data_IF_973739713661
#
_entry.id   IF_973739713661
#
_cell.length_a   1.000
_cell.length_b   1.000
_cell.length_c   1.000
_cell.angle_alpha   90.00
_cell.angle_beta   90.00
_cell.angle_gamma   90.00
#
_symmetry.space_group_name_H-M   'P 1'
#
loop_
_entity.id
_entity.type
_entity.pdbx_description
1 polymer ?
#
# COMPACT_ATOMS: atom_id res chain seq x y z
N UNK A 1 -2.78 -19.59 -3.95
CA UNK A 1 -1.92 -18.77 -4.04
C UNK A 1 -0.87 -18.55 -3.17
N UNK A 2 0.25 -17.98 -3.91
CA UNK A 2 1.43 -17.76 -2.73
C UNK A 2 1.94 -16.34 -2.77
N UNK A 3 2.21 -15.65 -1.31
CA UNK A 3 2.64 -14.57 -1.09
C UNK A 3 3.83 -14.32 -0.11
N UNK A 4 4.49 -13.33 -0.51
CA UNK A 4 5.72 -13.35 -0.08
C UNK A 4 5.42 -11.17 0.11
N UNK A 5 6.71 -11.15 1.19
CA UNK A 5 6.75 -9.58 1.68
C UNK A 5 8.14 -9.23 2.02
N UNK A 6 8.32 -8.25 1.82
CA UNK A 6 10.24 -7.53 2.32
C UNK A 6 9.64 -6.12 2.85
N UNK A 7 10.27 -6.02 3.86
CA UNK A 7 10.52 -4.29 4.33
C UNK A 7 11.80 -4.11 5.17
N UNK A 8 12.35 -3.20 4.53
CA UNK A 8 13.80 -2.63 5.12
C UNK A 8 13.69 -0.90 5.21
N UNK A 9 14.39 -0.40 5.84
CA UNK A 9 14.58 0.94 6.32
C UNK A 9 15.51 1.74 5.05
N UNK A 10 15.79 1.25 4.01
CA UNK A 10 16.29 1.50 2.88
C UNK A 10 18.47 1.96 3.23
N UNK A 11 18.61 2.57 2.28
CA UNK A 11 19.94 3.53 2.42
C UNK A 11 20.21 4.57 2.93
N UNK A 12 19.15 5.12 3.20
CA UNK A 12 19.08 6.63 4.44
C UNK A 12 18.48 6.86 5.40
N UNK A 13 17.39 5.86 5.44
CA UNK A 13 16.72 6.73 6.22
C UNK A 13 17.54 5.34 8.00
N UNK A 14 16.87 5.74 9.15
CA UNK A 14 17.75 5.01 10.26
C UNK A 14 16.46 4.57 10.87
N UNK A 15 15.51 4.79 10.33
CA UNK A 15 14.26 3.38 10.94
C UNK A 15 13.66 3.39 9.79
N UNK A 16 12.65 1.96 10.35
CA UNK A 16 11.85 1.39 9.32
C UNK A 16 10.28 2.21 9.86
N UNK A 17 10.00 2.76 9.33
CA UNK A 17 8.34 3.46 9.26
C UNK A 17 7.52 2.81 8.77
N UNK A 18 7.81 2.09 7.86
CA UNK A 18 6.50 1.16 7.00
C UNK A 18 6.46 -0.14 7.81
N UNK A 19 5.55 -0.88 7.62
CA UNK A 19 4.55 -2.06 7.91
C UNK A 19 3.70 -2.50 7.15
N UNK A 20 3.82 -4.20 7.26
CA UNK A 20 3.04 -4.96 6.51
C UNK A 20 2.32 -6.12 6.99
N UNK A 21 1.69 -6.57 6.35
CA UNK A 21 0.97 -7.96 7.16
C UNK A 21 0.77 -8.57 5.49
N UNK A 22 0.78 -9.98 5.90
CA UNK A 22 0.32 -10.93 4.98
C UNK A 22 -0.87 -12.20 5.76
N UNK A 23 -1.62 -12.21 5.85
CA UNK A 23 -2.40 -12.92 7.14
C UNK A 23 -3.47 -13.47 6.13
N UNK A 24 -3.30 -15.16 6.24
CA UNK A 24 -4.82 -15.84 5.77
C UNK A 24 -6.10 -15.71 6.71
N UNK A 25 -7.36 -15.28 5.82
CA UNK A 25 -8.54 -15.43 6.81
C UNK A 25 -8.96 -16.93 6.29
N UNK A 26 -9.07 -17.70 5.12
CA UNK A 26 -9.58 -19.06 5.17
C UNK A 26 -8.38 -19.44 4.04
N UNK A 27 -9.24 -20.74 3.98
CA UNK A 27 -8.71 -21.39 2.82
C UNK A 27 -8.47 -20.79 1.96
N UNK A 28 -9.52 -20.22 1.02
CA UNK A 28 -9.40 -19.56 0.05
C UNK A 28 -9.32 -18.28 -0.13
N UNK A 29 -9.03 -17.24 1.45
CA UNK A 29 -8.61 -15.87 0.73
C UNK A 29 -7.77 -15.72 1.86
N UNK A 30 -7.43 -14.36 1.43
CA UNK A 30 -5.96 -13.47 2.17
C UNK A 30 -6.13 -12.17 1.95
N UNK A 31 -5.70 -11.82 3.37
CA UNK A 31 -5.38 -10.33 3.49
C UNK A 31 -4.02 -9.68 2.89
N UNK A 32 -3.52 -8.68 2.15
CA UNK A 32 -2.46 -8.60 2.24
C UNK A 32 -2.84 -6.64 2.75
N UNK A 33 -1.45 -6.06 3.62
CA UNK A 33 -1.86 -4.61 4.07
C UNK A 33 0.08 -4.08 3.97
N UNK A 34 0.16 -2.75 3.33
CA UNK A 34 1.42 -2.43 3.42
C UNK A 34 0.96 -0.75 4.00
N UNK A 35 1.43 -0.06 4.75
CA UNK A 35 1.19 1.15 5.40
C UNK A 35 3.31 1.46 5.61
N UNK A 36 2.38 2.89 4.92
CA UNK A 36 3.75 3.56 4.74
C UNK A 36 4.14 4.86 6.19
N UNK A 37 4.41 4.95 7.17
CA UNK A 37 3.99 5.83 7.86
C UNK A 37 5.06 7.05 8.07
N UNK A 38 4.61 8.06 8.47
CA UNK A 38 4.91 9.43 8.87
C UNK A 38 4.63 10.00 9.64
N UNK A 39 5.28 11.60 10.11
CA UNK A 39 5.25 12.13 11.47
C UNK A 39 6.58 11.66 12.40
N UNK A 40 7.35 12.96 11.90
CA UNK A 40 8.75 12.57 12.95
C UNK A 40 9.51 11.38 13.57
N UNK A 41 11.10 11.33 14.18
CA UNK A 41 11.65 10.06 13.90
C UNK A 41 11.01 8.45 14.35
N UNK A 42 9.81 9.21 15.57
CA UNK A 42 9.09 7.61 15.88
C UNK A 42 7.93 7.43 15.96
N UNK A 43 7.16 8.88 15.80
CA UNK A 43 5.45 8.75 15.06
C UNK A 43 4.65 8.25 13.92
N UNK A 44 6.31 8.33 12.82
CA UNK A 44 5.53 7.01 11.45
C UNK A 44 5.63 5.82 11.87
N UNK A 45 6.43 5.04 12.59
CA UNK A 45 6.33 4.22 13.04
C UNK A 45 4.89 3.98 13.67
N UNK A 46 4.98 4.32 15.18
CA UNK A 46 3.87 4.08 15.35
C UNK A 46 2.29 4.05 14.48
N UNK A 47 2.52 4.80 13.74
CA UNK A 47 1.31 5.32 13.17
C UNK A 47 1.29 4.00 12.03
N UNK A 48 2.07 3.62 11.74
CA UNK A 48 1.86 2.66 10.37
C UNK A 48 1.67 1.05 11.10
N UNK A 49 2.22 1.17 12.44
CA UNK A 49 1.71 -0.38 13.12
C UNK A 49 0.50 -0.15 13.41
N UNK A 50 0.36 0.57 14.87
CA UNK A 50 -1.31 1.25 14.54
C UNK A 50 -2.38 1.10 14.08
N UNK A 51 -2.40 2.05 12.63
CA UNK A 51 -3.53 1.94 11.58
C UNK A 51 -3.45 -0.09 10.78
N UNK A 52 -2.43 -0.44 10.66
CA UNK A 52 -2.16 -1.95 10.00
C UNK A 52 -3.07 -3.03 11.44
N UNK A 53 -2.29 -2.59 12.74
CA UNK A 53 -3.31 -3.55 13.65
C UNK A 53 -4.72 -3.47 13.97
N UNK A 54 -4.92 -2.30 13.69
CA UNK A 54 -6.73 -1.70 14.07
C UNK A 54 -7.43 -2.53 12.85
N UNK A 55 -6.99 -1.57 11.87
CA UNK A 55 -7.01 -2.72 10.18
C UNK A 55 -7.02 -3.57 9.61
N UNK A 56 -6.20 -4.75 9.95
CA UNK A 56 -6.18 -6.05 10.18
C UNK A 56 -7.22 -6.92 11.22
N UNK A 57 -7.12 -6.03 12.34
CA UNK A 57 -8.24 -6.63 13.45
C UNK A 57 -9.50 -6.69 12.97
N UNK A 58 -10.20 -5.27 12.43
CA UNK A 58 -11.26 -5.06 12.22
C UNK A 58 -11.62 -5.96 10.81
N UNK A 59 -10.85 -6.41 10.01
CA UNK A 59 -10.87 -7.10 8.63
C UNK A 59 -11.48 -9.03 9.43
N UNK A 60 -10.44 -9.00 9.86
CA UNK A 60 -10.60 -10.26 11.32
C UNK A 60 -12.06 -10.82 11.49
N UNK A 61 -12.20 -9.54 12.75
CA UNK A 61 -13.75 -9.53 13.18
C UNK A 61 -15.13 -10.07 12.60
N UNK A 62 -15.09 -8.98 11.15
CA UNK A 62 -16.19 -8.62 10.46
C UNK A 62 -16.29 -9.81 9.06
N UNK A 63 -15.11 -9.83 8.82
CA UNK A 63 -15.01 -10.62 7.09
C UNK A 63 -15.59 -12.07 7.62
N UNK A 64 -16.35 -12.33 6.41
CA UNK A 64 -16.72 -13.68 5.91
C UNK A 64 -17.00 -13.57 4.46
N UNK A 65 -16.94 -15.33 4.54
CA UNK A 65 -16.87 -16.06 3.09
C UNK A 65 -17.54 -15.27 2.58
N UNK A 66 -17.38 -15.68 0.74
CA UNK A 66 -18.34 -15.46 -0.23
C UNK A 66 -19.64 -13.73 0.21
N UNK A 67 -18.80 -12.68 0.98
CA UNK A 67 -19.24 -12.12 0.84
C UNK A 67 -19.50 -11.03 -0.36
N UNK A 68 -20.27 -10.22 -0.84
CA UNK A 68 -21.03 -9.40 -1.79
C UNK A 68 -19.81 -8.57 -2.76
N UNK A 69 -19.64 -8.24 -3.36
CA UNK A 69 -18.39 -6.88 -3.78
C UNK A 69 -18.33 -5.81 -2.74
N UNK A 70 -20.18 -5.16 -2.81
CA UNK A 70 -20.52 -3.97 -2.16
C UNK A 70 -20.19 -4.36 -0.31
N UNK A 71 -20.26 -6.02 0.15
CA UNK A 71 -20.47 -5.68 1.28
C UNK A 71 -18.74 -5.73 1.82
N UNK A 72 -17.77 -6.13 1.00
CA UNK A 72 -16.81 -6.41 0.86
C UNK A 72 -15.88 -4.98 0.80
N UNK A 73 -16.42 -3.98 0.23
CA UNK A 73 -15.90 -2.86 -0.03
C UNK A 73 -16.88 -1.71 1.05
N UNK A 74 -17.54 -2.04 1.56
CA UNK A 74 -17.79 -1.22 3.02
C UNK A 74 -17.28 -1.87 4.18
N UNK A 75 -16.57 -2.72 4.03
CA UNK A 75 -15.89 -3.46 5.59
C UNK A 75 -14.62 -2.80 5.31
N UNK A 76 -13.94 -2.41 4.25
CA UNK A 76 -12.87 -2.17 3.63
C UNK A 76 -12.80 -0.58 4.40
N UNK A 77 -13.74 0.00 4.21
CA UNK A 77 -14.51 1.22 4.67
C UNK A 77 -14.05 1.80 6.10
N UNK A 78 -14.66 0.34 6.59
CA UNK A 78 -15.19 0.59 7.86
C UNK A 78 -13.69 0.16 8.70
N UNK A 79 -13.09 -0.47 8.11
CA UNK A 79 -11.64 -0.83 8.84
C UNK A 79 -10.70 0.31 8.52
N UNK A 80 -10.80 1.11 7.14
CA UNK A 80 -10.12 1.89 7.25
C UNK A 80 -10.51 3.19 8.17
N UNK A 81 -11.95 3.71 8.60
CA UNK A 81 -12.42 4.42 9.61
C UNK A 81 -11.95 3.84 10.97
N UNK A 82 -11.84 2.65 11.09
CA UNK A 82 -11.58 2.31 12.85
C UNK A 82 -10.06 2.84 12.85
N UNK A 83 -9.18 2.22 11.87
CA UNK A 83 -7.76 2.65 11.45
C UNK A 83 -7.22 4.60 11.91
N UNK A 84 -8.10 5.16 11.16
CA UNK A 84 -7.68 6.92 11.21
C UNK A 84 -8.10 6.83 12.15
N UNK A 85 -10.07 6.86 13.06
CA UNK A 85 -9.50 7.29 14.43
C UNK A 85 -8.61 6.96 15.33
N UNK A 86 -8.57 5.50 15.26
CA UNK A 86 -7.21 5.08 16.35
C UNK A 86 -6.27 5.73 16.24
N UNK A 87 -5.37 5.95 14.98
CA UNK A 87 -4.42 6.76 14.64
C UNK A 87 -4.67 8.54 15.38
N UNK A 88 -5.59 9.45 14.73
CA UNK A 88 -5.99 10.44 15.12
C UNK A 88 -6.23 10.53 16.26
N UNK A 89 -6.92 9.70 17.40
CA UNK A 89 -6.75 10.15 18.55
C UNK A 89 -5.71 9.88 19.57
N UNK A 90 -4.70 8.64 18.99
CA UNK A 90 -3.45 8.87 19.59
C UNK A 90 -2.54 9.95 19.29
N UNK A 91 -2.68 10.23 18.21
CA UNK A 91 -2.29 11.63 17.63
C UNK A 91 -2.06 12.95 18.80
N UNK A 92 -3.60 13.18 18.72
CA UNK A 92 -4.24 14.01 20.23
C UNK A 92 -3.82 13.85 21.68
N UNK A 93 -3.50 12.44 22.02
CA UNK A 93 -3.52 12.24 23.37
C UNK A 93 -1.76 12.31 23.77
N UNK A 94 -1.03 12.17 22.93
CA UNK A 94 0.42 11.89 23.18
C UNK A 94 0.98 12.81 22.56
N UNK A 95 1.81 13.90 22.95
CA UNK A 95 2.72 14.59 22.01
C UNK A 95 3.90 14.70 21.18
N UNK A 96 4.33 13.28 21.54
CA UNK A 96 5.22 12.84 20.38
C UNK A 96 4.94 12.18 19.62
N UNK A 97 3.56 11.91 19.55
CA UNK A 97 2.66 11.23 18.34
C UNK A 97 2.13 12.66 17.75
N UNK A 98 2.11 13.66 17.63
CA UNK A 98 1.43 14.75 16.90
C UNK A 98 1.53 14.94 15.95
N UNK A 99 0.37 15.16 14.80
CA UNK A 99 0.63 15.35 13.48
C UNK A 99 1.44 13.71 12.80
N UNK A 100 1.10 12.61 13.18
CA UNK A 100 1.27 11.37 12.59
C UNK A 100 0.39 10.90 12.20
N UNK A 101 0.84 10.42 10.90
CA UNK A 101 -0.41 9.15 10.13
C UNK A 101 0.54 8.24 9.48
N UNK A 102 -0.13 7.77 8.14
CA UNK A 102 0.53 6.96 7.81
C UNK A 102 -0.71 6.31 6.45
N UNK A 103 0.16 5.80 5.09
CA UNK A 103 -0.99 5.80 4.27
C UNK A 103 -1.23 4.08 4.22
N UNK A 104 -2.32 3.88 3.53
CA UNK A 104 -2.66 2.41 3.52
C UNK A 104 -2.79 1.89 2.31
N UNK A 105 -2.32 0.77 2.03
CA UNK A 105 -3.15 0.18 1.10
C UNK A 105 -3.17 -1.12 1.58
N UNK A 106 -4.62 -1.82 1.07
CA UNK A 106 -4.85 -3.26 1.62
C UNK A 106 -5.65 -4.07 0.08
N UNK A 107 -5.56 -5.51 0.20
CA UNK A 107 -6.02 -5.80 -0.58
C UNK A 107 -6.97 -7.41 0.06
N UNK A 108 -8.23 -7.26 -0.27
CA UNK A 108 -8.45 -8.71 0.27
C UNK A 108 -8.98 -9.80 -0.62
N UNK A 109 -8.24 -10.61 -0.95
CA UNK A 109 -8.31 -11.87 -2.33
C UNK A 109 -9.24 -13.16 -1.91
N UNK A 110 -10.32 -13.25 -2.17
CA UNK A 110 -11.16 -14.00 -1.99
C UNK A 110 -11.40 -14.82 -3.55
N UNK A 111 -11.18 -16.07 -3.80
CA UNK A 111 -11.40 -17.04 -4.58
C UNK A 111 -11.04 -16.05 -6.02
N UNK A 112 -10.14 -15.90 -6.37
CA UNK A 112 -9.37 -15.11 -7.55
C UNK A 112 -9.86 -13.75 -7.83
N UNK A 113 -10.80 -13.03 -6.59
CA UNK A 113 -11.28 -11.66 -7.18
C UNK A 113 -10.55 -10.76 -5.97
N UNK A 114 -10.22 -9.68 -6.36
CA UNK A 114 -9.39 -8.72 -5.53
C UNK A 114 -9.96 -7.20 -5.50
N UNK A 115 -10.32 -7.26 -3.87
CA UNK A 115 -10.55 -6.31 -3.47
C UNK A 115 -9.79 -5.49 -3.07
N UNK A 116 -9.50 -4.21 -3.32
CA UNK A 116 -8.49 -3.11 -3.25
C UNK A 116 -8.42 -2.17 -2.42
N UNK A 117 -8.25 -1.52 -1.29
CA UNK A 117 -8.53 0.21 -1.14
C UNK A 117 -7.23 1.00 -0.59
N UNK A 118 -7.09 1.67 -0.96
CA UNK A 118 -5.98 3.19 -0.65
C UNK A 118 -6.32 4.29 -0.33
N UNK A 119 -5.67 5.03 0.48
CA UNK A 119 -5.23 5.77 1.99
C UNK A 119 -3.57 6.36 1.29
N UNK A 120 -3.41 7.24 0.09
CA UNK A 120 -2.20 7.52 0.26
C UNK A 120 -1.45 7.33 -1.34
N UNK A 121 -0.10 7.44 -1.02
CA UNK A 121 0.44 7.40 -2.45
C UNK A 121 1.02 5.59 -2.45
N UNK A 122 0.76 4.93 -1.43
CA UNK A 122 1.55 3.56 -1.72
C UNK A 122 0.47 3.19 -2.74
N UNK A 123 0.67 1.84 -3.99
CA UNK A 123 0.63 1.48 -4.66
C UNK A 123 -0.07 0.34 -4.86
N UNK A 124 -1.07 -0.33 -5.18
CA UNK A 124 -1.29 -1.38 -6.01
C UNK A 124 -1.36 -1.58 -7.18
N UNK A 125 -0.45 -2.75 -7.45
CA UNK A 125 -0.15 -2.86 -9.84
C UNK A 125 -0.59 -4.63 -9.49
N UNK A 126 -1.46 -4.94 -10.63
CA UNK A 126 -1.64 -6.13 -11.19
C UNK A 126 -1.08 -6.54 -12.25
N UNK A 127 -0.33 -7.43 -12.72
CA UNK A 127 0.39 -8.37 -13.50
C UNK A 127 -0.29 -9.00 -13.91
N UNK A 128 -0.64 -9.28 -15.49
CA UNK A 128 -1.15 -10.50 -16.39
C UNK A 128 -0.65 -10.14 -17.71
N UNK A 129 -1.20 -11.31 -18.43
CA UNK A 129 -0.71 -11.16 -19.97
C UNK A 129 -0.89 -9.37 -20.63
N UNK A 130 -1.20 -8.71 -20.00
CA UNK A 130 -1.40 -7.36 -20.92
C UNK A 130 -0.34 -6.71 -20.42
N UNK A 131 0.49 -7.25 -19.38
CA UNK A 131 1.71 -6.69 -18.73
C UNK A 131 1.34 -6.15 -17.60
N UNK A 132 1.99 -4.87 -17.16
CA UNK A 132 1.20 -4.69 -15.64
C UNK A 132 0.78 -3.10 -15.18
N UNK A 133 -0.60 -3.22 -14.77
CA UNK A 133 -1.64 -1.90 -14.35
C UNK A 133 -1.09 -1.38 -13.21
N UNK A 134 -0.98 -0.09 -12.76
CA UNK A 134 -1.16 0.70 -11.92
C UNK A 134 -2.94 0.52 -11.68
N UNK A 135 -2.97 0.02 -9.95
CA UNK A 135 -4.35 -0.07 -10.11
C UNK A 135 -5.18 1.00 -9.33
N UNK A 136 -4.15 1.52 -8.24
CA UNK A 136 -4.40 2.63 -7.21
C UNK A 136 -4.56 3.87 -8.24
N UNK A 137 -4.94 5.27 -7.68
CA UNK A 137 -4.37 6.27 -8.20
C UNK A 137 -4.01 7.01 -6.44
N UNK A 138 -2.98 7.45 -7.30
CA UNK A 138 -1.82 7.79 -5.77
C UNK A 138 -3.06 9.63 -5.06
N UNK A 139 -2.74 9.39 -3.74
CA UNK A 139 -3.34 10.59 -2.81
C UNK A 139 -2.16 11.93 -2.91
N UNK A 140 -2.05 12.27 -4.20
CA UNK A 140 -0.27 13.57 -4.54
C UNK A 140 -1.29 14.73 -4.60
N UNK A 141 -0.21 15.82 -4.36
CA UNK A 141 -0.40 16.70 -5.10
C UNK A 141 -0.33 17.26 -6.12
N UNK A 142 0.81 16.01 -6.84
CA UNK A 142 1.06 16.49 -8.14
C UNK A 142 -0.27 15.48 -8.98
N UNK A 143 -0.12 14.00 -8.29
CA UNK A 143 -1.39 13.72 -9.18
C UNK A 143 -3.07 14.55 -9.36
N UNK A 144 -3.13 15.39 -8.21
CA UNK A 144 -4.24 16.24 -8.39
C UNK A 144 -4.09 16.81 -9.58
N UNK A 145 -3.06 17.42 -9.80
CA UNK A 145 -2.62 18.79 -11.11
C UNK A 145 -3.15 18.08 -12.37
N UNK A 146 -2.52 16.73 -12.32
CA UNK A 146 -2.30 15.48 -13.61
C UNK A 146 -3.58 15.59 -13.72
N UNK A 147 -4.75 15.55 -13.22
CA UNK A 147 -5.95 15.10 -12.96
C UNK A 147 -6.73 16.63 -13.70
N UNK A 148 -6.24 17.51 -13.19
CA UNK A 148 -6.63 19.00 -13.88
C UNK A 148 -6.17 19.78 -14.93
N UNK A 149 -5.31 18.68 -15.33
CA UNK A 149 -4.42 19.14 -16.64
C UNK A 149 -3.31 19.98 -16.39
N UNK A 150 -2.72 20.59 -15.39
CA UNK A 150 -2.20 21.17 -14.97
C UNK A 150 -0.40 20.73 -15.13
N UNK A 151 -0.24 19.62 -15.16
CA UNK A 151 0.79 18.90 -15.63
C UNK A 151 0.62 17.26 -16.15
N UNK A 152 1.52 17.24 -16.77
CA UNK A 152 1.76 15.92 -18.07
C UNK A 152 2.01 14.68 -16.86
N UNK A 153 1.55 13.48 -16.94
CA UNK A 153 2.44 12.80 -15.96
C UNK A 153 3.71 12.84 -16.26
N UNK A 154 4.48 12.95 -17.32
CA UNK A 154 6.12 13.41 -17.13
C UNK A 154 6.39 14.22 -15.69
N UNK A 155 5.85 15.40 -16.33
CA UNK A 155 6.30 16.59 -15.32
C UNK A 155 6.06 16.28 -13.98
N UNK A 156 5.09 15.54 -13.21
CA UNK A 156 4.40 15.60 -12.16
C UNK A 156 5.96 14.06 -11.70
N UNK A 157 6.52 13.29 -12.18
CA UNK A 157 7.24 12.66 -12.11
C UNK A 157 8.75 13.04 -11.33
N UNK A 158 9.12 14.54 -11.96
CA UNK A 158 10.08 15.37 -11.57
C UNK A 158 10.17 16.41 -10.95
N UNK A 159 8.89 16.94 -10.26
CA UNK A 159 7.90 17.82 -9.86
C UNK A 159 8.64 17.83 -8.05
N UNK A 160 8.80 18.82 -7.87
CA UNK A 160 9.57 19.25 -6.54
C UNK A 160 8.47 18.65 -5.64
N UNK A 161 6.98 19.08 -5.83
CA UNK A 161 5.93 18.33 -4.79
C UNK A 161 5.60 17.07 -4.63
N UNK A 162 6.37 16.16 -5.71
CA UNK A 162 5.86 15.03 -5.75
C UNK A 162 5.58 13.66 -4.82
N UNK A 163 6.30 14.26 -3.64
CA UNK A 163 6.39 13.34 -2.35
C UNK A 163 4.93 14.23 -1.29
N UNK A 164 4.30 15.12 -1.77
CA UNK A 164 3.26 15.33 -0.77
C UNK A 164 1.83 14.90 -0.75
N UNK A 165 1.46 14.11 -0.34
CA UNK A 165 0.07 12.91 -0.22
C UNK A 165 -0.68 14.57 0.56
N UNK A 166 -2.31 14.37 -0.43
CA UNK A 166 -3.09 14.59 0.21
C UNK A 166 -4.48 14.20 1.01
N UNK A 167 -3.97 12.72 1.11
CA UNK A 167 -4.70 12.12 2.33
C UNK A 167 -3.75 10.95 3.14
N UNK A 168 -4.28 10.95 4.08
CA UNK A 168 -3.59 9.82 5.30
C UNK A 168 -4.49 9.29 6.42
N UNK A 169 -4.11 8.36 6.68
CA UNK A 169 -4.63 8.15 7.87
C UNK A 169 -4.09 8.07 9.03
N UNK A 170 -4.95 9.01 10.13
CA UNK A 170 -5.16 10.07 11.05
C UNK A 170 -4.67 11.00 11.70
N UNK A 171 -4.56 11.78 10.29
CA UNK A 171 -4.40 13.51 10.22
C UNK A 171 -5.48 13.80 10.44
N UNK A 172 -6.87 13.65 9.85
CA UNK A 172 -7.86 13.99 10.17
C UNK A 172 -8.56 13.58 10.59
N UNK A 173 -9.84 13.83 11.11
CA UNK A 173 -10.90 13.56 11.99
C UNK A 173 -11.81 12.41 10.80
N UNK A 174 -11.62 12.42 9.97
CA UNK A 174 -12.29 11.22 8.53
C UNK A 174 -11.03 11.43 7.26
N UNK A 175 -11.12 10.17 6.85
CA UNK A 175 -10.62 9.78 5.91
C UNK A 175 -11.40 8.83 4.88
N UNK A 176 -11.22 9.23 3.25
CA UNK A 176 -11.59 8.44 2.83
C UNK A 176 -11.09 7.23 2.35
N UNK A 177 -11.13 6.24 1.60
CA UNK A 177 -10.16 5.29 1.54
C UNK A 177 -11.20 5.23 -0.47
N UNK A 178 -10.55 5.03 -1.21
CA UNK A 178 -10.88 4.57 -2.76
C UNK A 178 -10.73 2.98 -2.72
N UNK A 179 -11.97 2.85 -3.31
CA UNK A 179 -12.28 0.80 -3.50
C UNK A 179 -11.64 0.61 -4.85
N UNK A 180 -11.15 -0.65 -4.79
CA UNK A 180 -11.12 -1.12 -6.71
C UNK A 180 -11.22 -2.15 -6.80
N UNK A 181 -11.41 -3.05 -7.85
CA UNK A 181 -12.23 -4.42 -7.77
C UNK A 181 -11.49 -5.20 -9.01
N UNK A 182 -11.21 -6.05 -9.28
CA UNK A 182 -10.33 -6.86 -10.01
C UNK A 182 -10.86 -7.85 -10.08
N UNK A 183 -11.36 -8.67 -11.72
CA UNK A 183 -12.06 -9.92 -11.73
C UNK A 183 -10.45 -10.62 -11.96
N UNK A 184 -10.95 -12.32 -11.97
CA UNK A 184 -9.94 -13.24 -11.91
C UNK A 184 -8.94 -13.16 -13.17
N UNK A 185 -9.65 -12.80 -14.10
CA UNK A 185 -9.26 -12.50 -15.91
C UNK A 185 -8.25 -11.13 -15.52
N UNK A 186 -8.21 -10.49 -14.61
CA UNK A 186 -7.37 -9.50 -14.49
C UNK A 186 -5.97 -9.23 -14.12
N UNK A 187 -6.00 -10.18 -13.63
CA UNK A 187 -4.18 -10.36 -13.14
C UNK A 187 -4.23 -11.69 -12.61
N UNK A 188 -2.48 -12.11 -12.61
CA UNK A 188 -2.13 -13.37 -12.49
C UNK A 188 -1.46 -13.20 -11.21
N UNK A 189 -0.68 -11.75 -10.97
CA UNK A 189 0.59 -11.67 -9.74
C UNK A 189 -0.46 -9.95 -9.30
N UNK A 190 -0.15 -9.87 -8.00
CA UNK A 190 -0.84 -8.75 -7.13
C UNK A 190 0.73 -8.46 -6.23
N UNK A 191 1.46 -6.54 -6.46
CA UNK A 191 2.28 -6.62 -5.87
C UNK A 191 0.96 -4.67 -5.30
N UNK A 192 1.87 -5.06 -3.85
CA UNK A 192 1.00 -3.37 -2.86
C UNK A 192 2.72 -3.17 -2.53
N UNK A 193 2.75 -1.95 -2.57
CA UNK A 193 4.53 -1.39 -1.93
C UNK A 193 4.45 0.04 -1.60
N UNK A 194 5.34 0.63 -0.36
CA UNK A 194 5.42 1.75 -0.26
C UNK A 194 6.06 2.42 -1.71
N UNK A 195 5.88 4.14 -1.44
CA UNK A 195 6.50 4.70 -2.21
C UNK A 195 7.96 4.76 -2.57
N UNK A 196 9.19 3.95 -1.40
CA UNK A 196 10.15 3.72 -1.54
C UNK A 196 10.74 3.01 -2.73
N UNK A 197 9.46 2.12 -3.01
CA UNK A 197 9.85 1.40 -4.49
C UNK A 197 9.71 2.05 -5.96
N UNK A 198 8.44 2.52 -5.17
CA UNK A 198 7.78 2.82 -6.97
C UNK A 198 8.43 4.27 -7.02
N UNK A 199 9.52 5.02 -6.16
CA UNK A 199 10.39 6.18 -6.82
C UNK A 199 11.38 5.89 -7.25
N UNK A 200 11.92 4.42 -7.15
CA UNK A 200 13.17 4.45 -7.58
C UNK A 200 13.17 2.93 -9.06
N UNK A 201 11.79 2.83 -8.70
CA UNK A 201 11.32 1.90 -10.06
C UNK A 201 10.79 1.71 -10.90
N UNK A 202 10.57 1.73 -12.70
CA UNK A 202 9.37 2.04 -13.30
C UNK A 202 8.36 0.96 -13.34
N UNK A 203 7.41 0.81 -13.78
CA UNK A 203 6.08 0.37 -13.45
C UNK A 203 6.79 -1.17 -14.35
N UNK A 204 7.61 -0.78 -15.62
CA UNK A 204 7.78 -1.92 -16.28
C UNK A 204 8.98 -3.42 -15.51
N UNK A 205 9.77 -2.81 -14.64
CA UNK A 205 10.97 -3.22 -14.04
C UNK A 205 10.53 -3.79 -13.22
N UNK A 206 9.16 -3.43 -12.68
CA UNK A 206 8.50 -4.17 -11.24
C UNK A 206 7.95 -5.45 -11.79
N UNK A 207 7.50 -5.26 -12.93
CA UNK A 207 6.68 -6.31 -13.95
C UNK A 207 7.80 -7.53 -14.24
N UNK A 208 8.74 -7.14 -14.74
CA UNK A 208 9.71 -8.26 -15.20
C UNK A 208 10.65 -8.68 -14.15
N UNK A 209 10.75 -8.22 -12.87
CA UNK A 209 11.23 -8.93 -11.77
C UNK A 209 10.29 -9.86 -11.39
N UNK A 210 8.63 -9.63 -11.30
CA UNK A 210 7.52 -10.77 -11.23
C UNK A 210 7.54 -11.59 -11.45
N UNK A 211 7.65 -11.21 -13.01
CA UNK A 211 7.12 -12.57 -14.38
C UNK A 211 8.50 -12.99 -14.93
N UNK A 212 10.05 -12.55 -14.84
CA UNK A 212 10.71 -13.14 -14.83
C UNK A 212 11.68 -13.56 -14.31
N UNK A 213 11.65 -13.65 -12.76
CA UNK A 213 12.86 -13.72 -12.17
C UNK A 213 12.87 -15.84 -11.97
N UNK A 214 14.18 -16.13 -11.83
CA UNK A 214 14.30 -17.70 -11.52
C UNK A 214 13.20 -17.87 -10.82
N UNK A 215 13.02 -18.01 -9.67
CA UNK A 215 12.20 -17.84 -8.24
C UNK A 215 11.31 -17.03 -7.61
N UNK A 216 10.19 -16.97 -8.11
CA UNK A 216 9.39 -15.98 -8.08
C UNK A 216 9.10 -16.52 -6.49
N UNK A 217 9.11 -17.13 -5.45
CA UNK A 217 9.69 -16.52 -4.06
C UNK A 217 10.95 -15.71 -3.93
N UNK A 218 11.72 -15.50 -4.54
CA UNK A 218 12.53 -14.32 -4.46
C UNK A 218 12.51 -12.88 -4.85
N UNK A 219 11.12 -12.61 -5.51
CA UNK A 219 10.31 -11.58 -6.22
C UNK A 219 10.78 -9.91 -5.51
N UNK A 220 11.13 -10.07 -4.25
CA UNK A 220 10.08 -9.03 -3.21
C UNK A 220 11.63 -8.49 -3.01
N UNK A 221 12.68 -9.81 -2.86
CA UNK A 221 13.77 -9.44 -2.29
C UNK A 221 14.80 -9.19 -3.52
N UNK A 222 14.33 -9.59 -5.20
CA UNK A 222 15.06 -8.89 -5.72
C UNK A 222 14.68 -7.47 -6.57
N UNK A 223 13.39 -6.74 -6.00
CA UNK A 223 13.10 -5.46 -6.06
C UNK A 223 13.54 -4.77 -5.06
N UNK A 224 13.83 -5.29 -4.01
CA UNK A 224 14.81 -4.58 -2.73
C UNK A 224 16.13 -4.42 -3.19
N UNK A 225 16.66 -5.60 -3.64
CA UNK A 225 17.83 -5.69 -3.59
C UNK A 225 18.32 -4.01 -5.28
N UNK A 226 17.42 -3.94 -6.09
CA UNK A 226 17.43 -3.23 -7.11
C UNK A 226 17.13 -1.57 -6.48
N UNK A 227 15.91 -1.84 -5.98
CA UNK A 227 15.80 -0.11 -5.01
C UNK A 227 16.92 0.11 -3.99
N UNK A 228 17.66 -1.08 -3.52
CA UNK A 228 18.70 -0.41 -2.63
C UNK A 228 19.81 0.12 -3.35
N UNK A 229 20.50 -0.37 -4.70
CA UNK A 229 21.29 -0.56 -5.96
C UNK A 229 21.06 1.07 -6.13
N UNK A 230 19.66 1.34 -6.29
CA UNK A 230 19.41 2.73 -6.42
C UNK A 230 19.44 3.70 -5.26
N UNK A 231 20.28 3.76 -4.45
CA UNK A 231 20.17 4.45 -3.55
C UNK A 231 19.17 4.49 -2.48
N UNK A 232 17.50 3.88 -2.42
CA UNK A 232 16.71 3.80 -1.91
C UNK A 232 16.66 4.37 -0.44
N UNK A 233 16.17 5.89 -1.20
CA UNK A 233 16.28 7.19 -0.13
C UNK A 233 15.07 7.08 1.11
N UNK A 234 14.20 6.12 1.04
CA UNK A 234 13.18 6.30 2.08
C UNK A 234 12.89 4.28 2.33
N UNK A 235 12.44 4.27 3.18
CA UNK A 235 11.90 2.67 4.01
C UNK A 235 11.35 2.33 2.46
N UNK A 236 11.09 1.04 2.36
CA UNK A 236 11.12 0.13 1.46
C UNK A 236 10.26 -1.25 1.42
N UNK A 237 9.11 -1.42 0.92
CA UNK A 237 8.09 -2.29 1.33
C UNK A 237 8.04 -2.65 -0.11
N UNK A 238 7.38 -4.08 0.05
CA UNK A 238 6.67 -4.72 -1.11
C UNK A 238 6.47 -5.96 -0.53
N UNK A 239 4.82 -6.35 -0.93
CA UNK A 239 4.12 -7.82 -0.99
C UNK A 239 3.87 -7.95 -2.16
N UNK A 240 3.71 -9.40 -2.70
CA UNK A 240 3.50 -9.61 -3.86
C UNK A 240 2.70 -11.25 -3.81
N UNK A 241 1.97 -11.10 -4.14
CA UNK A 241 0.97 -12.88 -4.33
C UNK A 241 1.25 -13.00 -6.23
N UNK A 242 0.99 -14.35 -5.82
CA UNK A 242 0.56 -15.15 -7.08
C UNK A 242 0.04 -15.80 -7.19
N UNK A 243 -1.18 -16.70 -8.02
CA UNK A 243 -1.75 -17.98 -8.60
C UNK A 243 -1.06 -18.41 -8.20
#
# INVERSE_FOLDING_TARGET
>A
MQAWGVTDPGMVRTQNQDAFVIEQLSDTALLLVVCDGMGGALAGNIASQLALEIFSAQIRFSWQEAMRAEETAELLRTAVRAANEAVYERSLRDSDCAGMGTTLVAAIIENDTVHIINVGDSRAYATGKNGIKLVTTDHSLVQLMVQRGDLSQEEAKNHPGKNLITRAVGTEVMVLGDVYTLAPEDWECLALCSDGLSNVMADQEILFEIAHGEKREDCCQRLLDIAKNRGAPDNVTVVVVCR
#
